data_IF_272596539152
#
_entry.id   IF_272596539152
#
_cell.length_a   1.000
_cell.length_b   1.000
_cell.length_c   1.000
_cell.angle_alpha   90.00
_cell.angle_beta   90.00
_cell.angle_gamma   90.00
#
_symmetry.space_group_name_H-M   'P 1'
#
loop_
_entity.id
_entity.type
_entity.pdbx_description
1 polymer ?
#
# COMPACT_ATOMS: atom_id res chain seq x y z
N UNK A 1 19.01 -23.58 -30.94
CA UNK A 1 18.81 -22.76 -32.10
C UNK A 1 19.42 -23.19 -33.51
N UNK A 2 18.38 -22.78 -34.62
CA UNK A 2 18.17 -23.68 -35.61
C UNK A 2 19.60 -22.55 -36.71
N UNK A 3 20.26 -23.54 -36.93
CA UNK A 3 21.40 -23.02 -38.10
C UNK A 3 21.24 -21.86 -39.05
N UNK A 4 20.05 -22.16 -39.82
CA UNK A 4 19.86 -21.44 -40.49
C UNK A 4 19.08 -19.94 -40.12
N UNK A 5 18.87 -19.70 -38.52
CA UNK A 5 17.99 -18.72 -37.99
C UNK A 5 19.21 -17.99 -37.68
N UNK A 6 20.93 -18.44 -37.10
CA UNK A 6 21.97 -17.81 -36.80
C UNK A 6 22.50 -17.31 -38.10
N UNK A 7 22.36 -17.91 -39.51
CA UNK A 7 22.88 -17.28 -40.43
C UNK A 7 21.61 -15.99 -40.96
N UNK A 8 20.86 -16.23 -40.77
CA UNK A 8 19.72 -15.03 -40.96
C UNK A 8 20.41 -13.96 -40.01
N UNK A 9 20.18 -13.75 -38.72
CA UNK A 9 20.70 -13.19 -38.04
C UNK A 9 22.38 -12.25 -38.42
N UNK A 10 22.76 -13.22 -38.54
CA UNK A 10 24.10 -12.74 -39.08
C UNK A 10 24.12 -12.16 -40.34
N UNK A 11 23.43 -12.18 -41.27
CA UNK A 11 23.01 -11.82 -42.38
C UNK A 11 22.52 -10.36 -42.29
N UNK A 12 22.03 -9.85 -41.37
CA UNK A 12 20.69 -8.87 -40.93
C UNK A 12 22.19 -7.94 -40.26
N UNK A 13 22.79 -8.33 -39.64
CA UNK A 13 24.05 -7.90 -38.39
C UNK A 13 24.78 -7.34 -40.04
N UNK A 14 25.07 -7.91 -40.23
CA UNK A 14 26.31 -6.99 -41.78
C UNK A 14 25.29 -6.11 -42.33
N UNK A 15 23.64 -6.16 -42.83
CA UNK A 15 23.31 -5.74 -43.46
C UNK A 15 23.38 -4.17 -42.72
N UNK A 16 22.57 -3.89 -41.24
CA UNK A 16 23.40 -3.17 -40.43
C UNK A 16 24.02 -2.15 -40.49
N UNK A 17 25.56 -2.83 -40.85
CA UNK A 17 27.01 -2.21 -40.88
C UNK A 17 26.72 -1.54 -42.05
N UNK A 18 26.28 -2.20 -43.33
CA UNK A 18 26.12 -1.53 -44.49
C UNK A 18 25.12 -0.40 -44.99
N UNK A 19 24.06 -0.07 -44.47
CA UNK A 19 23.20 0.50 -44.38
C UNK A 19 23.62 2.52 -44.00
N UNK A 20 22.51 2.58 -44.43
CA UNK A 20 23.15 4.66 -44.56
C UNK A 20 22.12 4.74 -43.42
N UNK A 21 23.57 5.58 -42.73
CA UNK A 21 23.06 6.14 -41.19
C UNK A 21 21.42 7.09 -41.24
N UNK A 22 21.28 6.19 -40.52
CA UNK A 22 19.41 6.43 -40.00
C UNK A 22 18.67 5.63 -40.90
N UNK A 23 18.69 4.52 -41.56
CA UNK A 23 17.85 3.61 -41.71
C UNK A 23 18.05 2.46 -41.25
N UNK A 24 18.60 2.36 -40.20
CA UNK A 24 18.82 1.14 -39.28
C UNK A 24 17.49 0.68 -38.73
N UNK A 25 16.56 1.86 -38.47
CA UNK A 25 15.17 1.42 -38.25
C UNK A 25 14.37 0.59 -38.89
N UNK A 26 14.29 1.21 -40.75
CA UNK A 26 13.21 0.65 -41.51
C UNK A 26 14.01 -0.70 -41.75
N UNK A 27 15.29 -1.15 -42.04
CA UNK A 27 15.87 -2.29 -42.00
C UNK A 27 15.84 -3.37 -41.03
N UNK A 28 15.59 -2.93 -39.89
CA UNK A 28 14.96 -3.63 -38.59
C UNK A 28 13.33 -4.17 -38.88
N UNK A 29 12.54 -2.91 -38.92
CA UNK A 29 11.02 -2.98 -39.35
C UNK A 29 10.83 -3.73 -40.66
N UNK A 30 11.65 -4.03 -41.53
CA UNK A 30 11.76 -5.28 -42.79
C UNK A 30 11.99 -6.12 -42.32
N UNK A 31 12.75 -6.63 -41.49
CA UNK A 31 12.85 -7.96 -41.11
C UNK A 31 12.14 -8.27 -39.66
N UNK A 32 11.08 -7.59 -39.50
CA UNK A 32 10.76 -7.85 -38.10
C UNK A 32 10.57 -9.35 -37.01
N UNK A 33 10.56 -10.19 -38.16
CA UNK A 33 10.18 -11.35 -38.15
C UNK A 33 11.61 -12.33 -37.54
N UNK A 34 12.54 -11.36 -37.63
CA UNK A 34 14.09 -11.71 -37.12
C UNK A 34 14.45 -11.17 -35.76
N UNK A 35 13.44 -10.26 -35.52
CA UNK A 35 13.70 -9.13 -34.66
C UNK A 35 13.44 -9.99 -32.86
N UNK A 36 14.27 -10.38 -32.38
CA UNK A 36 13.56 -11.17 -30.89
C UNK A 36 14.90 -11.66 -29.96
N UNK A 37 14.75 -12.19 -29.05
CA UNK A 37 15.97 -11.79 -28.43
C UNK A 37 17.22 -12.76 -28.81
N UNK A 38 16.72 -13.47 -29.62
CA UNK A 38 17.93 -14.45 -30.34
C UNK A 38 18.99 -13.77 -31.24
N UNK A 39 18.58 -12.50 -31.84
CA UNK A 39 18.97 -11.64 -32.52
C UNK A 39 20.04 -10.69 -31.66
N UNK A 40 19.26 -10.80 -30.28
CA UNK A 40 19.74 -9.86 -29.40
C UNK A 40 21.16 -10.29 -28.72
N UNK A 41 21.01 -11.90 -28.72
CA UNK A 41 22.05 -12.86 -28.20
C UNK A 41 23.42 -12.74 -29.18
N UNK A 42 22.59 -12.94 -30.61
CA UNK A 42 23.97 -12.89 -31.58
C UNK A 42 24.87 -11.92 -31.89
N UNK A 43 24.15 -10.49 -31.68
CA UNK A 43 24.39 -8.86 -32.27
C UNK A 43 25.49 -8.96 -30.96
N UNK A 44 25.34 -9.31 -29.29
CA UNK A 44 26.24 -8.90 -28.22
C UNK A 44 27.29 -10.07 -28.43
N UNK A 45 27.26 -11.85 -28.78
CA UNK A 45 28.48 -12.21 -28.95
C UNK A 45 29.54 -11.91 -30.27
N UNK A 46 28.48 -11.27 -31.22
CA UNK A 46 29.67 -10.65 -32.66
C UNK A 46 30.05 -9.34 -32.26
N UNK A 47 29.61 -8.76 -31.10
CA UNK A 47 30.35 -7.57 -30.49
C UNK A 47 31.38 -7.58 -29.71
N UNK A 48 31.51 -8.61 -28.85
CA UNK A 48 32.07 -9.21 -28.27
C UNK A 48 33.29 -10.03 -29.19
N UNK A 49 33.11 -10.27 -30.09
CA UNK A 49 34.44 -11.16 -31.01
C UNK A 49 34.89 -9.98 -31.82
N UNK A 50 33.95 -8.65 -32.84
CA UNK A 50 34.97 -7.56 -32.66
C UNK A 50 36.06 -7.22 -32.31
N UNK A 51 35.43 -6.74 -30.88
CA UNK A 51 35.89 -6.30 -30.09
C UNK A 51 37.69 -7.06 -29.66
N UNK A 52 37.38 -8.21 -29.79
CA UNK A 52 38.51 -9.38 -29.73
C UNK A 52 39.45 -9.09 -30.90
N UNK A 53 38.91 -8.64 -32.33
CA UNK A 53 39.68 -8.65 -33.36
C UNK A 53 40.37 -7.03 -33.71
N UNK A 54 39.41 -6.07 -32.56
CA UNK A 54 40.66 -5.09 -32.50
C UNK A 54 39.32 -3.80 -33.04
N UNK A 55 38.21 -3.85 -33.34
CA UNK A 55 37.21 -3.29 -33.46
C UNK A 55 36.45 -3.09 -33.03
N UNK A 56 36.93 -2.05 -31.84
CA UNK A 56 35.88 -1.79 -30.90
C UNK A 56 34.86 -0.74 -30.69
N UNK A 57 34.64 0.26 -32.32
CA UNK A 57 33.88 1.14 -32.60
C UNK A 57 32.82 0.52 -33.07
N UNK A 58 32.72 -0.55 -33.80
CA UNK A 58 32.12 -1.20 -34.75
C UNK A 58 30.97 -2.17 -33.45
N UNK A 59 32.27 -3.00 -32.47
CA UNK A 59 31.69 -3.45 -31.42
C UNK A 59 30.70 -2.97 -30.31
N UNK A 60 31.08 -1.87 -29.99
CA UNK A 60 30.65 -0.86 -29.35
C UNK A 60 29.17 -0.42 -29.94
N UNK A 61 29.06 0.14 -31.17
CA UNK A 61 27.85 0.41 -31.70
C UNK A 61 27.12 -0.56 -31.46
N UNK A 62 27.32 -1.76 -31.78
CA UNK A 62 26.43 -3.15 -31.75
C UNK A 62 26.17 -3.83 -30.86
N UNK A 63 26.81 -3.22 -29.76
CA UNK A 63 26.45 -3.61 -28.34
C UNK A 63 25.41 -2.70 -27.74
N UNK A 64 25.46 -1.69 -28.34
CA UNK A 64 24.30 -0.70 -27.90
C UNK A 64 22.98 -0.50 -28.51
N UNK A 65 23.32 -1.13 -29.79
CA UNK A 65 21.92 -1.50 -30.97
C UNK A 65 20.68 -2.80 -29.85
N UNK A 66 21.90 -3.97 -29.69
CA UNK A 66 21.19 -4.77 -28.91
C UNK A 66 20.89 -4.65 -27.94
N UNK A 67 21.16 -3.51 -26.67
CA UNK A 67 20.52 -2.98 -25.93
C UNK A 67 19.28 -1.85 -25.78
N UNK A 68 19.11 -1.84 -26.83
CA UNK A 68 18.62 -0.96 -27.10
C UNK A 68 17.01 -1.90 -27.41
N UNK A 69 17.40 -2.82 -28.42
CA UNK A 69 16.37 -3.71 -28.88
C UNK A 69 16.05 -4.99 -27.93
N UNK A 70 16.87 -5.08 -26.82
CA UNK A 70 16.74 -5.56 -25.57
C UNK A 70 15.43 -4.51 -24.68
N UNK A 71 15.64 -3.82 -24.64
CA UNK A 71 15.10 -3.15 -24.20
C UNK A 71 13.48 -2.94 -24.46
N UNK A 72 13.11 -3.13 -26.10
CA UNK A 72 12.30 -3.04 -26.90
C UNK A 72 11.21 -4.47 -26.34
N UNK A 73 12.17 -5.48 -26.80
CA UNK A 73 11.43 -6.83 -26.60
C UNK A 73 11.28 -7.77 -25.49
N UNK A 74 11.77 -7.18 -24.48
CA UNK A 74 12.07 -7.69 -22.86
C UNK A 74 12.35 -6.39 -22.21
N UNK A 75 11.09 -5.39 -22.29
CA UNK A 75 11.39 -3.97 -21.51
C UNK A 75 11.51 -4.55 -19.89
N UNK A 76 12.50 -3.76 -18.96
CA UNK A 76 13.03 -3.64 -17.72
C UNK A 76 11.36 -4.21 -17.04
N UNK A 77 11.51 -5.51 -16.07
CA UNK A 77 10.47 -5.45 -15.03
C UNK A 77 9.82 -4.50 -14.36
N UNK A 78 10.45 -3.90 -14.17
CA UNK A 78 9.84 -2.26 -13.25
C UNK A 78 9.04 -1.38 -14.29
N UNK A 79 9.24 -1.24 -16.10
CA UNK A 79 8.53 -0.75 -16.08
C UNK A 79 7.39 -0.41 -17.01
N UNK A 80 6.73 -2.02 -16.55
CA UNK A 80 5.39 -2.68 -16.99
C UNK A 80 4.29 -2.42 -16.14
N UNK A 81 4.41 -2.32 -14.75
CA UNK A 81 3.88 -2.02 -13.87
C UNK A 81 4.06 -1.33 -12.54
N UNK A 82 3.88 -0.03 -12.59
CA UNK A 82 3.87 1.14 -11.62
C UNK A 82 3.38 0.88 -10.15
N UNK A 83 2.30 0.59 -10.57
CA UNK A 83 1.40 0.21 -9.17
C UNK A 83 2.17 -1.23 -8.68
N UNK A 84 2.21 -1.89 -9.81
CA UNK A 84 2.91 -3.18 -8.95
C UNK A 84 4.53 -3.47 -8.37
N UNK A 85 5.30 -2.50 -8.76
CA UNK A 85 6.91 -2.39 -8.14
C UNK A 85 6.70 -1.71 -7.00
N UNK A 86 5.49 -0.29 -7.34
CA UNK A 86 5.49 0.44 -6.17
C UNK A 86 4.85 -0.31 -4.38
N UNK A 87 3.29 -1.31 -5.23
CA UNK A 87 2.96 -2.10 -4.17
C UNK A 87 3.91 -2.98 -3.60
N UNK A 88 5.01 -3.11 -4.14
CA UNK A 88 5.96 -4.55 -3.50
C UNK A 88 6.63 -3.43 -2.81
N UNK A 89 7.84 -2.18 -3.01
CA UNK A 89 8.25 -1.48 -2.34
C UNK A 89 8.03 -0.87 -1.19
N UNK A 90 6.80 -0.35 -1.54
CA UNK A 90 6.06 -0.05 -0.28
C UNK A 90 5.71 -0.89 0.60
N UNK A 91 4.82 -2.03 0.31
CA UNK A 91 5.11 -2.82 1.45
C UNK A 91 6.77 -3.80 2.02
N UNK A 92 7.58 -3.94 1.46
CA UNK A 92 8.97 -4.35 1.78
C UNK A 92 9.47 -2.94 2.80
N UNK A 93 9.12 -1.24 2.22
CA UNK A 93 9.38 -0.51 3.51
C UNK A 93 9.04 -1.17 4.66
N UNK A 94 7.77 -0.97 4.63
CA UNK A 94 6.80 -1.39 5.50
C UNK A 94 7.14 -2.32 6.90
N UNK A 95 7.16 -3.32 6.25
CA UNK A 95 8.19 -4.65 6.82
C UNK A 95 9.21 -4.52 7.47
N UNK A 96 10.61 -3.40 6.84
CA UNK A 96 11.61 -3.18 6.99
C UNK A 96 11.66 -2.40 8.50
N UNK A 97 10.54 -1.66 8.36
CA UNK A 97 10.65 -0.14 8.84
C UNK A 97 9.95 -0.27 10.17
N UNK A 98 9.23 -1.75 10.19
CA UNK A 98 8.42 -1.41 11.63
C UNK A 98 7.03 -0.88 11.50
N UNK A 99 6.51 -0.53 10.13
CA UNK A 99 5.21 0.97 10.20
C UNK A 99 5.99 2.23 10.09
N UNK A 100 7.09 1.95 10.67
CA UNK A 100 8.44 3.52 10.80
C UNK A 100 7.35 4.78 9.79
N UNK A 101 6.85 6.07 10.23
CA UNK A 101 6.12 6.75 8.72
C UNK A 101 7.45 7.65 8.56
N UNK A 102 8.82 7.80 9.14
CA UNK A 102 9.74 8.27 8.66
C UNK A 102 10.48 7.54 7.46
N UNK A 103 10.56 6.05 7.29
CA UNK A 103 10.57 5.47 5.97
C UNK A 103 9.87 5.57 4.78
N UNK A 104 8.45 5.59 5.38
CA UNK A 104 7.52 4.99 4.38
C UNK A 104 6.89 6.58 4.08
N UNK A 105 6.58 7.53 4.40
CA UNK A 105 6.11 9.07 4.07
C UNK A 105 6.75 10.00 3.16
N UNK A 106 8.23 9.71 2.71
CA UNK A 106 9.12 9.94 1.67
C UNK A 106 8.61 9.65 0.35
N UNK A 107 8.41 7.59 0.28
CA UNK A 107 8.15 7.11 -0.62
C UNK A 107 6.23 7.20 -1.32
N UNK A 108 5.77 7.45 -0.10
CA UNK A 108 4.47 7.89 -0.78
C UNK A 108 4.59 9.25 -1.13
N UNK A 109 5.13 10.11 -0.54
CA UNK A 109 5.39 11.86 -1.17
C UNK A 109 5.78 11.44 -2.84
N UNK A 110 6.87 10.87 -3.06
CA UNK A 110 7.31 10.59 -4.25
C UNK A 110 6.74 9.79 -5.37
N UNK A 111 5.36 9.13 -4.81
CA UNK A 111 4.72 8.54 -5.43
C UNK A 111 3.02 8.76 -5.52
N UNK A 112 2.82 9.90 -5.42
CA UNK A 112 1.19 10.39 -4.87
C UNK A 112 0.07 9.93 -6.21
N UNK A 113 0.84 10.11 -7.70
CA UNK A 113 0.26 9.90 -8.44
C UNK A 113 -0.14 8.34 -8.72
N UNK A 114 0.65 7.21 -8.31
CA UNK A 114 0.32 6.27 -8.24
C UNK A 114 -0.81 6.04 -6.79
N UNK A 115 -1.40 7.02 -6.09
CA UNK A 115 -2.25 6.97 -4.74
C UNK A 115 -3.45 7.03 -5.47
N UNK A 116 -4.26 6.31 -6.34
CA UNK A 116 -5.63 6.05 -6.65
C UNK A 116 -6.12 5.17 -6.31
N UNK A 117 -7.46 4.78 -7.31
CA UNK A 117 -8.29 3.59 -7.38
C UNK A 117 -7.58 2.21 -7.56
N UNK A 118 -6.75 2.69 -8.70
CA UNK A 118 -5.87 1.36 -9.29
C UNK A 118 -4.75 0.83 -8.11
N UNK A 119 -4.11 1.53 -7.47
CA UNK A 119 -3.78 0.66 -6.08
C UNK A 119 -4.17 0.14 -5.13
N UNK A 120 -5.68 0.62 -4.76
CA UNK A 120 -6.80 0.28 -4.28
C UNK A 120 -7.04 -1.20 -4.16
N UNK A 121 -7.12 -1.33 -6.00
CA UNK A 121 -7.95 -2.63 -6.37
C UNK A 121 -6.85 -3.45 -6.45
N UNK A 122 -5.25 -3.05 -6.76
CA UNK A 122 -3.72 -4.17 -6.69
C UNK A 122 -3.87 -4.66 -5.25
N UNK A 123 -3.87 -3.73 -4.30
CA UNK A 123 -3.80 -4.19 -2.80
C UNK A 123 -4.80 -5.45 -2.58
N UNK A 124 -6.30 -5.25 -2.75
CA UNK A 124 -7.29 -6.01 -2.23
C UNK A 124 -6.76 -7.44 -3.06
N UNK A 125 -6.77 -7.50 -4.22
CA UNK A 125 -6.12 -8.68 -5.08
C UNK A 125 -4.86 -9.32 -4.67
N UNK A 126 -3.81 -8.50 -4.53
CA UNK A 126 -3.12 -9.09 -3.70
C UNK A 126 -3.34 -9.62 -2.24
N UNK A 127 -3.74 -9.08 -1.51
CA UNK A 127 -3.75 -9.63 0.21
C UNK A 127 -4.67 -10.37 0.03
N UNK A 128 -5.53 -10.94 -0.93
CA UNK A 128 -6.64 -11.65 -1.31
C UNK A 128 -5.98 -12.90 -1.70
N UNK A 129 -5.07 -12.91 -2.85
CA UNK A 129 -4.39 -14.10 -3.41
C UNK A 129 -3.43 -14.44 -2.16
N UNK A 130 -2.89 -13.60 -1.74
CA UNK A 130 -1.61 -13.65 -0.44
C UNK A 130 -2.45 -14.73 0.87
N UNK A 131 -3.49 -14.00 1.52
CA UNK A 131 -4.30 -14.90 2.17
C UNK A 131 -4.59 -16.13 1.93
N UNK A 132 -5.13 -16.53 0.60
CA UNK A 132 -5.53 -17.80 0.18
C UNK A 132 -4.61 -18.76 -0.01
N UNK A 133 -3.33 -18.28 -0.08
CA UNK A 133 -1.73 -19.55 0.04
C UNK A 133 -1.18 -19.04 1.26
N UNK A 134 -1.45 -18.35 1.90
CA UNK A 134 -0.41 -18.15 3.28
C UNK A 134 -1.19 -19.57 4.32
N UNK A 135 -0.02 -19.49 5.12
CA UNK A 135 0.04 -20.51 6.22
C UNK A 135 -0.48 -19.77 7.18
N UNK A 136 -1.16 -20.32 8.60
CA UNK A 136 -1.43 -19.63 9.73
C UNK A 136 -0.64 -18.66 10.38
N UNK A 137 0.75 -18.80 10.50
CA UNK A 137 1.60 -17.99 11.16
C UNK A 137 1.57 -16.98 10.17
N UNK A 138 1.83 -17.28 8.08
CA UNK A 138 1.94 -16.20 7.64
C UNK A 138 0.91 -15.74 7.26
N UNK A 139 -0.04 -15.62 7.45
CA UNK A 139 -1.51 -15.03 7.88
C UNK A 139 -1.77 -13.80 9.06
N UNK A 140 -0.46 -14.09 9.81
CA UNK A 140 -0.73 -13.34 11.24
C UNK A 140 0.23 -12.18 10.44
N UNK A 141 1.45 -12.69 10.20
CA UNK A 141 2.37 -11.77 9.40
C UNK A 141 1.65 -10.49 8.76
N UNK A 142 1.32 -11.21 7.79
CA UNK A 142 0.39 -10.24 6.85
C UNK A 142 -0.63 -9.24 7.56
N UNK A 143 -1.16 -10.07 8.38
CA UNK A 143 -2.31 -9.08 8.86
C UNK A 143 -1.45 -7.98 10.27
N UNK A 144 -0.09 -8.19 10.24
CA UNK A 144 0.59 -6.84 11.17
C UNK A 144 0.83 -6.46 10.27
N UNK A 145 1.61 -6.23 9.06
CA UNK A 145 1.82 -5.67 7.73
C UNK A 145 0.76 -4.73 7.22
N UNK A 146 0.04 -5.27 7.13
CA UNK A 146 -1.83 -4.44 6.99
C UNK A 146 -2.26 -3.81 7.85
N UNK A 147 -2.15 -4.01 9.30
CA UNK A 147 -2.36 -2.94 10.08
C UNK A 147 -1.07 -1.64 10.13
N UNK A 148 0.00 -2.14 9.74
CA UNK A 148 1.14 -0.72 9.73
C UNK A 148 0.72 -0.19 8.21
N UNK A 149 0.36 -0.70 7.32
CA UNK A 149 0.37 0.11 5.97
C UNK A 149 -1.19 0.91 6.51
N UNK A 150 -2.09 0.31 6.95
CA UNK A 150 -3.45 1.10 7.19
C UNK A 150 -3.02 2.46 8.58
N UNK A 151 -2.57 2.06 9.06
CA UNK A 151 -1.60 3.08 10.46
C UNK A 151 -1.15 4.34 9.12
N UNK A 152 0.11 3.55 8.55
CA UNK A 152 0.43 4.83 7.66
C UNK A 152 -0.20 5.85 6.59
N UNK A 153 -1.15 5.42 5.83
CA UNK A 153 -2.07 5.58 5.16
C UNK A 153 -3.32 6.54 6.10
N UNK A 154 -3.83 6.11 7.18
CA UNK A 154 -4.43 6.69 7.65
C UNK A 154 -4.00 8.68 8.34
N UNK A 155 -2.54 8.38 8.78
CA UNK A 155 -1.84 9.30 9.63
C UNK A 155 -1.13 10.21 8.58
N UNK A 156 -1.23 9.74 7.31
CA UNK A 156 -0.29 10.45 5.86
C UNK A 156 -1.33 11.61 5.27
N UNK A 157 -1.10 12.67 5.30
CA UNK A 157 -1.96 13.50 5.15
C UNK A 157 -2.49 14.30 3.48
N UNK A 158 -1.10 14.26 2.92
CA UNK A 158 -0.87 14.31 1.33
C UNK A 158 -1.53 13.34 0.30
N UNK A 159 -1.97 13.50 -0.50
CA UNK A 159 -2.35 12.97 -1.99
C UNK A 159 -4.21 12.95 -1.92
N UNK A 160 -4.59 11.95 -2.26
CA UNK A 160 -6.16 11.91 -2.04
C UNK A 160 -6.72 11.08 -0.61
N UNK A 161 -7.50 11.98 0.17
CA UNK A 161 -7.87 11.26 1.35
C UNK A 161 -9.19 10.10 1.06
N UNK A 162 -9.99 10.29 -0.31
CA UNK A 162 -10.38 8.90 0.21
C UNK A 162 -9.72 7.92 -0.20
N UNK A 163 -8.53 7.91 -0.93
CA UNK A 163 -7.63 6.66 -1.07
C UNK A 163 -7.19 6.23 -0.39
N UNK A 164 -6.51 7.13 0.17
CA UNK A 164 -5.55 7.09 1.86
C UNK A 164 -6.44 6.39 3.09
N UNK A 165 -7.68 6.59 2.95
CA UNK A 165 -8.75 6.13 4.19
C UNK A 165 -9.95 4.69 3.23
N UNK A 166 -9.70 4.55 2.13
CA UNK A 166 -9.78 3.40 1.25
C UNK A 166 -8.85 1.87 1.50
N UNK A 167 -7.24 2.50 1.30
CA UNK A 167 -6.16 1.71 2.15
C UNK A 167 -6.38 1.09 3.15
N UNK A 168 -6.61 2.28 4.61
CA UNK A 168 -6.66 2.07 5.43
C UNK A 168 -7.74 1.40 6.15
N UNK A 169 -8.86 1.33 5.69
CA UNK A 169 -9.88 0.24 5.89
C UNK A 169 -9.71 -0.52 6.04
N UNK A 170 -9.14 -0.51 4.17
CA UNK A 170 -8.85 -2.38 3.71
C UNK A 170 -7.90 -3.28 4.83
N UNK A 171 -6.97 -2.63 5.58
CA UNK A 171 -5.93 -3.02 5.67
C UNK A 171 -6.29 -3.41 7.29
N UNK A 172 -6.99 -2.25 7.84
CA UNK A 172 -7.89 -2.14 9.35
C UNK A 172 -8.75 -3.58 9.48
N UNK A 173 -9.77 -3.76 8.38
CA UNK A 173 -10.42 -5.22 7.49
C UNK A 173 -9.88 -6.39 7.98
N UNK A 174 -8.88 -6.47 6.88
CA UNK A 174 -7.94 -7.32 7.38
C UNK A 174 -7.62 -8.11 8.32
N UNK A 175 -6.79 -7.18 8.78
CA UNK A 175 -5.93 -7.30 10.26
C UNK A 175 -7.02 -6.86 11.45
N UNK A 176 -8.13 -7.30 11.54
CA UNK A 176 -9.59 -6.92 12.54
C UNK A 176 -9.94 -8.69 12.60
N UNK A 177 -10.44 -9.06 11.41
CA UNK A 177 -10.76 -10.40 11.01
C UNK A 177 -9.60 -11.49 11.22
N UNK A 178 -8.60 -11.27 11.26
CA UNK A 178 -7.67 -12.02 11.11
C UNK A 178 -7.41 -12.35 12.97
N UNK A 179 -7.26 -11.31 13.41
CA UNK A 179 -7.09 -11.51 15.27
C UNK A 179 -8.00 -11.43 15.72
N UNK A 180 -9.48 -11.61 15.46
CA UNK A 180 -10.85 -11.47 16.12
C UNK A 180 -10.72 -13.40 17.11
N UNK A 181 -10.23 -14.03 16.54
CA UNK A 181 -10.15 -15.44 17.22
C UNK A 181 -8.77 -15.93 17.65
N UNK A 182 -7.76 -14.87 17.52
CA UNK A 182 -6.53 -15.31 18.69
C UNK A 182 -6.76 -15.06 19.68
N UNK A 183 -6.23 -15.89 20.86
CA UNK A 183 -5.77 -15.85 22.40
C UNK A 183 -4.79 -14.40 22.35
N UNK A 184 -4.83 -14.15 23.22
CA UNK A 184 -3.85 -12.94 23.44
C UNK A 184 -3.33 -11.50 22.57
N UNK A 185 -4.53 -11.88 21.68
CA UNK A 185 -4.36 -10.23 20.79
C UNK A 185 -5.68 -9.39 21.29
N UNK A 186 -6.36 -9.35 22.23
CA UNK A 186 -7.62 -8.76 22.54
C UNK A 186 -7.10 -7.28 22.72
N UNK A 187 -6.20 -6.92 22.85
CA UNK A 187 -5.95 -5.25 22.78
C UNK A 187 -5.46 -4.54 21.89
N UNK A 188 -4.78 -5.88 20.72
CA UNK A 188 -4.00 -5.13 19.22
C UNK A 188 -5.53 -5.36 18.53
N UNK A 189 -7.05 -5.94 18.65
CA UNK A 189 -7.90 -6.15 18.27
C UNK A 189 -8.75 -5.06 19.04
N UNK A 190 -8.87 -4.46 19.19
CA UNK A 190 -9.12 -3.22 20.54
C UNK A 190 -8.87 -2.24 19.48
N UNK A 191 -7.55 -2.03 19.35
CA UNK A 191 -6.46 -0.95 18.96
C UNK A 191 -6.92 -0.97 17.14
N UNK A 192 -7.20 -1.78 16.80
CA UNK A 192 -7.79 -1.90 15.28
C UNK A 192 -8.88 -1.84 14.88
N UNK A 193 -9.98 -2.17 15.79
CA UNK A 193 -11.54 -2.00 16.03
C UNK A 193 -11.60 -0.39 16.15
N UNK A 194 -10.95 0.14 16.83
CA UNK A 194 -11.48 1.74 17.39
C UNK A 194 -10.45 2.67 16.23
N UNK A 195 -9.53 1.96 15.22
CA UNK A 195 -9.16 2.85 14.16
C UNK A 195 -10.27 2.56 12.99
N UNK A 196 -10.51 1.02 12.46
CA UNK A 196 -11.27 1.10 11.97
C UNK A 196 -12.43 1.89 12.20
N UNK A 197 -13.16 1.88 13.19
CA UNK A 197 -14.05 2.92 13.58
C UNK A 197 -14.37 4.45 13.12
N UNK A 198 -12.65 5.20 13.33
CA UNK A 198 -12.01 6.22 13.03
C UNK A 198 -12.25 6.10 11.94
N UNK A 199 -12.03 5.96 10.65
CA UNK A 199 -11.76 5.61 9.60
C UNK A 199 -13.00 5.69 9.05
N UNK A 200 -14.24 4.72 9.34
CA UNK A 200 -15.37 4.93 8.78
C UNK A 200 -15.94 6.01 9.23
N UNK A 201 -15.86 6.53 10.69
CA UNK A 201 -16.77 7.42 10.33
C UNK A 201 -16.06 8.87 9.63
N UNK A 202 -15.02 8.97 9.43
CA UNK A 202 -14.28 9.54 8.31
C UNK A 202 -14.85 9.81 7.05
N UNK A 203 -14.83 8.39 6.76
CA UNK A 203 -15.70 8.36 5.24
C UNK A 203 -17.16 8.54 5.29
N UNK A 204 -17.79 8.81 6.38
CA UNK A 204 -19.08 9.27 6.48
C UNK A 204 -18.58 10.61 6.32
N UNK A 205 -18.28 11.27 7.09
CA UNK A 205 -18.04 12.42 7.17
C UNK A 205 -17.58 13.42 5.73
N UNK A 206 -16.58 12.74 4.65
CA UNK A 206 -17.00 13.01 3.30
C UNK A 206 -17.56 12.27 2.69
N UNK A 207 -18.91 12.25 2.61
CA UNK A 207 -19.96 12.14 2.45
C UNK A 207 -20.01 10.68 1.45
N UNK A 208 -19.38 9.57 1.90
CA UNK A 208 -19.30 8.53 0.95
C UNK A 208 -20.33 7.16 2.07
N UNK A 209 -21.55 6.98 1.77
CA UNK A 209 -22.79 6.06 2.06
C UNK A 209 -22.74 6.64 3.50
N UNK A 210 -22.65 7.86 4.25
CA UNK A 210 -22.80 7.89 5.24
C UNK A 210 -23.77 7.20 6.38
N UNK A 211 -24.49 7.14 6.16
CA UNK A 211 -25.35 6.20 7.17
C UNK A 211 -24.91 5.02 7.50
N UNK A 212 -24.63 4.34 6.27
CA UNK A 212 -23.65 2.82 6.42
C UNK A 212 -22.35 2.78 7.14
N UNK A 213 -21.69 3.80 6.64
CA UNK A 213 -20.21 3.74 7.70
C UNK A 213 -20.69 4.16 8.52
N UNK A 214 -21.23 5.29 9.28
CA UNK A 214 -21.27 5.54 10.60
C UNK A 214 -21.95 4.47 11.57
N UNK A 215 -23.36 3.13 10.92
CA UNK A 215 -23.31 2.02 11.22
C UNK A 215 -22.26 0.95 11.50
N UNK A 216 -21.06 1.20 10.15
CA UNK A 216 -20.16 0.22 10.97
C UNK A 216 -19.09 0.90 11.78
N UNK A 217 -19.03 2.17 11.90
CA UNK A 217 -18.34 2.60 12.87
C UNK A 217 -18.64 2.31 14.37
N UNK A 218 -20.02 2.35 14.68
CA UNK A 218 -20.81 2.03 15.69
C UNK A 218 -20.55 0.43 16.06
N UNK A 219 -20.24 -0.30 15.27
CA UNK A 219 -20.04 -1.67 15.56
C UNK A 219 -18.76 -1.82 15.75
N UNK A 220 -17.28 -1.32 14.96
CA UNK A 220 -16.60 -1.53 15.12
C UNK A 220 -16.17 -0.80 16.49
N UNK A 221 -16.36 0.37 17.36
CA UNK A 221 -16.62 0.85 18.52
C UNK A 221 -16.94 0.14 19.53
N UNK A 222 -18.01 -0.67 19.48
CA UNK A 222 -18.67 -1.75 20.40
C UNK A 222 -18.27 -2.80 20.70
N UNK A 223 -17.75 -3.43 19.50
CA UNK A 223 -16.84 -4.33 19.57
C UNK A 223 -15.52 -4.09 20.66
N UNK A 224 -14.80 -3.19 19.96
CA UNK A 224 -13.87 -2.83 21.23
C UNK A 224 -13.92 -2.43 22.44
N UNK A 225 -15.18 -1.41 22.74
CA UNK A 225 -15.72 -1.34 24.29
C UNK A 225 -15.58 -2.49 24.60
N UNK A 226 -16.27 -3.91 24.09
CA UNK A 226 -16.72 -4.50 24.77
C UNK A 226 -15.45 -5.43 25.22
N UNK A 227 -13.96 -5.50 24.55
CA UNK A 227 -12.94 -5.90 24.75
C UNK A 227 -12.37 -5.21 25.46
N UNK A 228 -12.49 -3.91 25.52
CA UNK A 228 -11.74 -2.85 26.69
C UNK A 228 -12.34 -3.12 28.35
N UNK A 229 -13.26 -3.14 28.47
CA UNK A 229 -13.91 -3.57 29.81
C UNK A 229 -13.39 -4.99 30.35
N UNK A 230 -12.78 -5.79 30.22
CA UNK A 230 -11.73 -7.21 30.36
C UNK A 230 -10.63 -6.07 31.60
N UNK A 231 -10.22 -6.85 32.26
CA UNK A 231 -9.75 -6.81 33.37
C UNK A 231 -8.23 -6.81 32.78
N UNK A 232 -7.46 -5.20 33.07
CA UNK A 232 -6.23 -5.00 32.25
C UNK A 232 -6.41 -4.15 31.01
N UNK A 233 -7.86 -4.15 30.11
CA UNK A 233 -7.42 -3.70 28.87
C UNK A 233 -8.67 -1.82 28.96
N UNK A 234 -8.61 -1.36 30.05
CA UNK A 234 -9.38 -0.45 30.03
C UNK A 234 -8.79 1.10 29.87
N UNK A 235 -7.08 1.07 29.71
CA UNK A 235 -6.26 2.40 29.48
C UNK A 235 -7.10 2.93 28.13
N UNK A 236 -7.62 2.48 27.30
CA UNK A 236 -7.99 3.15 26.07
C UNK A 236 -9.84 3.86 26.12
N UNK A 237 -10.48 2.67 26.65
CA UNK A 237 -11.42 2.76 26.79
C UNK A 237 -12.57 4.13 26.92
N UNK A 238 -12.08 5.03 27.56
CA UNK A 238 -12.48 6.31 27.46
C UNK A 238 -12.07 7.11 26.01
N UNK A 239 -11.41 7.02 25.44
CA UNK A 239 -11.29 7.31 24.06
C UNK A 239 -12.51 6.63 23.53
N UNK A 240 -12.30 5.27 22.88
CA UNK A 240 -13.58 4.88 22.41
C UNK A 240 -14.80 4.86 22.81
N UNK A 241 -15.28 5.33 24.00
CA UNK A 241 -16.40 5.90 24.70
C UNK A 241 -16.72 6.91 24.12
N UNK A 242 -15.29 7.75 23.80
CA UNK A 242 -16.08 9.28 23.44
C UNK A 242 -16.05 9.05 21.83
N UNK A 243 -14.98 8.51 21.24
CA UNK A 243 -15.71 8.18 19.66
C UNK A 243 -17.04 7.49 19.21
N UNK A 244 -17.12 6.27 20.16
CA UNK A 244 -18.55 6.26 20.08
C UNK A 244 -20.10 7.27 20.53
N UNK A 245 -19.58 7.94 20.94
CA UNK A 245 -20.32 8.96 21.44
C UNK A 245 -20.50 10.05 20.27
N UNK A 246 -19.58 10.36 19.58
CA UNK A 246 -19.50 11.27 18.58
C UNK A 246 -20.10 10.81 17.34
N UNK A 247 -20.10 9.44 16.82
CA UNK A 247 -21.13 8.86 15.72
C UNK A 247 -22.40 8.42 16.19
N UNK A 248 -22.62 8.45 17.46
CA UNK A 248 -24.04 8.33 17.61
C UNK A 248 -24.39 9.82 17.47
N UNK A 249 -23.66 10.63 17.68
CA UNK A 249 -23.95 12.70 17.47
C UNK A 249 -24.44 13.19 16.25
N UNK A 250 -23.37 12.00 15.58
CA UNK A 250 -23.18 12.03 14.21
C UNK A 250 -24.59 11.65 12.97
N UNK A 251 -24.83 10.29 13.39
CA UNK A 251 -26.03 9.80 13.42
C UNK A 251 -27.18 10.53 13.37
N UNK A 252 -27.65 11.11 14.53
CA UNK A 252 -29.03 11.89 15.11
C UNK A 252 -28.71 13.27 13.91
N UNK A 253 -28.23 13.49 13.81
CA UNK A 253 -27.72 15.38 12.61
C UNK A 253 -27.93 14.45 11.16
N UNK A 254 -27.87 13.18 11.05
CA UNK A 254 -28.39 12.98 9.81
C UNK A 254 -29.99 12.19 9.60
N UNK A 255 -30.47 12.49 11.11
CA UNK A 255 -32.02 11.55 11.13
C UNK A 255 -32.14 10.71 11.56
N UNK A 256 -31.25 10.08 11.63
CA UNK A 256 -31.72 8.48 12.02
C UNK A 256 -31.45 8.06 13.54
N UNK A 257 -33.15 8.09 13.67
CA UNK A 257 -33.37 7.81 15.12
C UNK A 257 -32.58 9.12 16.15
N UNK A 258 -33.00 10.43 16.51
CA UNK A 258 -32.39 11.15 16.95
C UNK A 258 -32.18 11.15 18.01
N UNK A 259 -33.56 10.97 18.53
CA UNK A 259 -33.45 10.88 20.08
C UNK A 259 -32.68 9.69 20.76
N UNK A 260 -33.06 8.49 20.32
CA UNK A 260 -32.34 7.21 21.16
C UNK A 260 -31.07 7.56 20.52
N UNK A 261 -30.28 8.16 19.46
CA UNK A 261 -29.19 8.14 19.36
C UNK A 261 -28.24 9.15 20.22
N UNK A 262 -29.15 10.21 20.35
CA UNK A 262 -28.87 11.24 21.43
C UNK A 262 -28.52 10.51 23.32
N UNK A 263 -29.69 10.02 23.08
CA UNK A 263 -29.51 9.32 24.64
C UNK A 263 -28.24 8.19 24.78
N UNK A 264 -27.78 8.05 23.68
CA UNK A 264 -26.80 6.78 23.46
C UNK A 264 -25.46 7.26 23.72
N UNK A 265 -25.09 8.42 22.64
CA UNK A 265 -24.22 9.13 22.76
C UNK A 265 -24.17 10.09 23.65
N UNK A 266 -24.69 10.64 24.57
CA UNK A 266 -24.88 11.01 25.81
C UNK A 266 -24.17 9.93 27.09
N UNK A 267 -24.69 8.93 27.01
CA UNK A 267 -24.40 7.88 27.66
C UNK A 267 -22.83 7.05 27.66
N UNK A 268 -22.63 7.45 26.67
CA UNK A 268 -21.31 7.30 25.88
C UNK A 268 -20.13 8.13 26.63
N UNK A 269 -20.68 9.42 26.48
CA UNK A 269 -19.76 10.51 26.48
C UNK A 269 -19.44 10.85 28.36
N UNK A 270 -20.20 10.34 28.74
CA UNK A 270 -21.13 10.58 30.16
C UNK A 270 -19.76 9.45 31.33
N UNK A 271 -19.97 8.35 30.35
CA UNK A 271 -18.84 7.03 30.97
C UNK A 271 -17.40 7.20 30.52
N UNK A 272 -17.22 7.83 29.52
CA UNK A 272 -16.05 8.61 28.83
C UNK A 272 -15.41 9.24 30.51
N UNK A 273 -15.75 10.42 30.40
CA UNK A 273 -15.48 10.72 31.46
C UNK A 273 -15.02 10.36 32.76
N UNK A 274 -16.16 9.34 33.61
CA UNK A 274 -16.00 8.69 34.49
C UNK A 274 -14.39 7.43 34.48
N UNK A 275 -13.79 7.18 33.50
CA UNK A 275 -12.61 6.53 33.06
C UNK A 275 -11.69 7.63 32.44
N UNK A 276 -11.65 8.50 32.74
CA UNK A 276 -10.44 9.26 32.49
C UNK A 276 -9.36 9.33 33.92
N UNK A 277 -7.97 8.90 33.51
CA UNK A 277 -7.46 8.42 34.46
C UNK A 277 -7.29 10.47 35.35
N UNK A 278 -7.58 10.41 36.61
CA UNK A 278 -7.89 11.75 37.44
C UNK A 278 -6.61 12.82 37.37
N UNK A 279 -7.12 13.44 36.30
CA UNK A 279 -6.46 14.92 35.99
C UNK A 279 -6.15 15.02 37.27
N UNK A 280 -4.19 14.92 37.02
CA UNK A 280 -3.69 15.37 38.30
C UNK A 280 -3.51 16.85 38.15
N UNK A 281 -4.62 17.79 38.81
CA UNK A 281 -4.26 19.47 39.03
C UNK A 281 -3.06 19.44 39.92
N UNK A 282 -1.75 19.23 39.19
CA UNK A 282 -0.95 19.78 39.69
C UNK A 282 -0.88 21.04 40.59
N UNK A 283 -1.10 20.91 41.76
CA UNK A 283 -1.58 22.38 42.75
C UNK A 283 0.08 23.13 42.52
N UNK A 284 -0.30 24.18 41.99
CA UNK A 284 0.30 24.79 42.02
C UNK A 284 1.57 25.10 43.02
N UNK A 285 3.00 25.34 42.69
CA UNK A 285 3.90 25.16 43.36
C UNK A 285 4.13 26.24 43.95
N UNK A 286 3.26 26.48 45.12
CA UNK A 286 3.38 27.71 46.40
C UNK A 286 4.72 28.52 46.50
N UNK A 287 5.12 29.26 45.64
CA UNK A 287 6.18 29.99 46.18
C UNK A 287 5.94 30.46 47.10
N UNK A 288 6.07 30.66 48.26
CA UNK A 288 6.13 31.41 49.83
C UNK A 288 7.56 32.36 49.73
N UNK A 289 7.71 33.84 49.40
CA UNK A 289 8.51 34.17 49.18
C UNK A 289 8.77 34.78 50.88
N UNK A 290 9.49 34.70 51.64
CA UNK A 290 10.75 35.19 52.66
C UNK A 290 11.58 34.31 53.24
#
# INVERSE_FOLDING_TARGET
MNEARIEAYLTLIQALFQCENGQEPALLQANAELVDAGLVAVMKQYAGFLEQQGDSNNGRWLLNMAQQLEQILDPPRDNQNPYGSFLQTLLQTIAESDGNGQAIYPLLDNNLHLLDENLVNLLRAWGNDTKEQASPEETYQLAALLYDLAYAFHEFPKGNPRINLAIAIYGYEVCATTIRRQPGLERDLATTLNNLGIAYSIQAELGKEPVANLERAIAAYNEATTIRRQPGLERDLAATLNNLGIAYGTQAQLGQEPVANLEHGNRRLHRSHHHQPPTGIRKGFSHNPQ
#
